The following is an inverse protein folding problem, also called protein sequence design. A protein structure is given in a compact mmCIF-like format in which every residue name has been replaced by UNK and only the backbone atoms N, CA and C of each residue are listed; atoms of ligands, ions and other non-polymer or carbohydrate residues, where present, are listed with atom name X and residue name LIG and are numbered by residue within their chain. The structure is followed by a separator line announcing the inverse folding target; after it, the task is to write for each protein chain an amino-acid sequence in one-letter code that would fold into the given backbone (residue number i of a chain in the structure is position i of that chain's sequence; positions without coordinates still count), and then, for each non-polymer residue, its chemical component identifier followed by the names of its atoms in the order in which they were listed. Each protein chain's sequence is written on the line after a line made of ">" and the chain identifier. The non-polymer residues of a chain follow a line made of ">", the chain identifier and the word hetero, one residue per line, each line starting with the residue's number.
data_IF_568626937564
#
_entry.id   IF_568626937564
#
_cell.length_a   1.000
_cell.length_b   1.000
_cell.length_c   1.000
_cell.angle_alpha   90.00
_cell.angle_beta   90.00
_cell.angle_gamma   90.00
#
_symmetry.space_group_name_H-M   'P 1'
#
loop_
_entity.id
_entity.type
_entity.pdbx_description
1 polymer ?
#
# COMPACT_ATOMS: atom_id res chain seq x y z
N UNK A 1 -8.10 38.04 -24.27
CA UNK A 1 -8.64 36.73 -24.09
C UNK A 1 -7.54 35.84 -24.06
N UNK A 2 -7.29 34.91 -22.79
CA UNK A 2 -6.79 34.17 -21.87
C UNK A 2 -7.01 32.77 -23.14
N UNK A 3 -5.89 32.17 -23.27
CA UNK A 3 -6.21 30.84 -24.36
C UNK A 3 -6.40 29.39 -23.12
N UNK A 4 -8.10 29.32 -23.25
CA UNK A 4 -8.46 28.12 -22.19
C UNK A 4 -7.04 27.46 -22.66
N UNK A 5 -6.77 26.40 -22.17
CA UNK A 5 -5.47 25.26 -22.18
C UNK A 5 -6.49 23.76 -22.95
N UNK A 6 -6.53 24.18 -24.35
CA UNK A 6 -6.96 22.33 -24.55
C UNK A 6 -6.37 21.25 -24.33
N UNK A 7 -7.17 20.90 -23.17
CA UNK A 7 -6.34 19.29 -23.03
C UNK A 7 -6.64 18.39 -23.92
N UNK A 8 -5.42 17.99 -24.22
CA UNK A 8 -5.62 17.08 -25.17
C UNK A 8 -5.98 15.70 -24.53
N UNK A 9 -6.78 14.50 -25.44
CA UNK A 9 -7.54 13.08 -25.09
C UNK A 9 -6.27 12.58 -24.19
N UNK A 10 -4.90 12.95 -24.54
CA UNK A 10 -3.40 12.15 -24.70
C UNK A 10 -3.33 12.30 -22.73
N UNK A 11 -3.62 13.45 -22.46
CA UNK A 11 -3.11 14.59 -20.90
C UNK A 11 -4.29 14.01 -20.54
N UNK A 12 -6.35 13.71 -20.66
CA UNK A 12 -6.57 13.48 -19.73
C UNK A 12 -6.68 11.97 -19.64
N UNK A 13 -6.41 10.92 -20.53
CA UNK A 13 -5.74 9.48 -19.97
C UNK A 13 -4.86 9.27 -19.50
N UNK A 14 -3.91 9.96 -19.64
CA UNK A 14 -2.54 10.10 -18.71
C UNK A 14 -3.27 10.89 -17.09
N UNK A 15 -3.43 11.77 -17.25
CA UNK A 15 -4.36 12.13 -15.62
C UNK A 15 -5.28 10.78 -15.04
N UNK A 16 -5.78 10.40 -15.87
CA UNK A 16 -7.20 9.03 -15.40
C UNK A 16 -5.72 7.83 -15.08
N UNK A 17 -5.11 7.64 -15.78
CA UNK A 17 -4.34 6.42 -15.52
C UNK A 17 -3.25 6.61 -14.63
N UNK A 18 -2.71 7.68 -14.04
CA UNK A 18 -2.08 8.57 -12.81
C UNK A 18 -2.96 8.40 -11.50
N UNK A 19 -4.19 8.56 -11.40
CA UNK A 19 -5.25 8.81 -10.53
C UNK A 19 -5.63 7.07 -9.95
N UNK A 20 -6.01 6.36 -10.89
CA UNK A 20 -5.84 4.84 -10.84
C UNK A 20 -4.72 4.17 -9.93
N UNK A 21 -3.43 4.46 -10.20
CA UNK A 21 -2.48 4.15 -9.85
C UNK A 21 -2.58 4.93 -8.08
N UNK A 22 -2.73 6.31 -8.24
CA UNK A 22 -2.20 7.02 -6.33
C UNK A 22 -3.56 6.16 -5.48
N UNK A 23 -4.80 6.31 -6.53
CA UNK A 23 -6.01 5.38 -5.57
C UNK A 23 -5.35 3.78 -5.40
N UNK A 24 -4.86 2.95 -5.91
CA UNK A 24 -4.64 1.88 -5.95
C UNK A 24 -5.40 1.19 -6.80
N UNK A 25 -6.50 1.56 -7.69
CA UNK A 25 -7.44 0.96 -8.54
C UNK A 25 -6.21 0.14 -9.77
N UNK A 26 -5.38 0.86 -9.99
CA UNK A 26 -4.45 -0.18 -10.51
C UNK A 26 -3.33 -0.54 -10.21
N UNK A 27 -2.94 -1.57 -9.48
CA UNK A 27 -2.12 -2.19 -8.43
C UNK A 27 -0.42 -2.00 -9.34
N UNK A 28 0.25 -1.90 -8.23
CA UNK A 28 1.84 -1.61 -8.56
C UNK A 28 2.22 -3.38 -9.18
N UNK A 29 2.81 -3.37 -10.44
CA UNK A 29 2.82 -4.63 -11.07
C UNK A 29 1.99 -5.16 -11.63
N UNK A 30 0.91 -4.81 -12.04
CA UNK A 30 -0.11 -4.56 -12.80
C UNK A 30 -0.09 -4.64 -13.82
N UNK A 31 -0.46 -5.83 -14.83
CA UNK A 31 0.03 -5.78 -16.73
C UNK A 31 -1.50 -4.72 -17.19
N UNK A 32 -0.88 -4.14 -17.92
CA UNK A 32 -1.43 -2.38 -18.79
C UNK A 32 -2.05 -2.70 -19.92
N UNK A 33 -3.62 -3.65 -20.48
CA UNK A 33 -4.00 -3.63 -22.10
C UNK A 33 -3.78 -2.29 -22.16
N UNK A 34 -3.38 -1.94 -23.26
CA UNK A 34 -4.31 -0.36 -24.42
C UNK A 34 -5.80 -0.71 -24.39
N UNK A 35 -5.70 -1.72 -24.77
CA UNK A 35 -7.46 -2.42 -25.52
C UNK A 35 -8.44 -2.22 -24.21
N UNK A 36 -7.74 -2.26 -22.99
CA UNK A 36 -8.97 -2.33 -21.86
C UNK A 36 -9.40 -1.28 -21.64
N UNK A 37 -8.22 -0.08 -20.74
CA UNK A 37 -8.04 1.41 -20.51
C UNK A 37 -9.16 2.38 -21.78
N UNK A 38 -8.99 1.61 -23.12
CA UNK A 38 -9.44 2.51 -24.56
C UNK A 38 -10.89 2.40 -24.00
N UNK A 39 -11.53 0.84 -23.74
CA UNK A 39 -12.66 0.81 -23.68
C UNK A 39 -13.57 1.65 -22.24
N UNK A 40 -12.52 1.21 -21.22
CA UNK A 40 -13.21 2.42 -20.10
C UNK A 40 -13.06 3.75 -20.12
N UNK A 41 -12.28 3.98 -20.91
CA UNK A 41 -12.13 5.39 -20.79
C UNK A 41 -13.15 6.16 -21.88
N UNK A 42 -13.26 5.02 -22.93
CA UNK A 42 -14.70 5.66 -23.99
C UNK A 42 -13.27 6.20 -25.42
N UNK A 43 -12.06 6.20 -25.35
CA UNK A 43 -11.11 7.04 -26.25
C UNK A 43 -10.81 5.72 -27.50
N UNK A 44 -10.15 5.69 -27.97
CA UNK A 44 -9.27 4.97 -29.29
C UNK A 44 -7.59 4.47 -28.54
N UNK A 45 -7.28 3.56 -29.12
CA UNK A 45 -5.99 2.97 -28.67
C UNK A 45 -5.11 3.77 -28.41
N UNK A 46 -5.01 4.83 -29.64
CA UNK A 46 -3.93 5.80 -29.66
C UNK A 46 -3.50 6.74 -28.62
N UNK A 47 -4.32 7.20 -28.05
CA UNK A 47 -4.16 8.58 -27.17
C UNK A 47 -3.67 7.84 -25.80
N UNK A 48 -4.35 5.97 -25.36
CA UNK A 48 -3.92 5.58 -24.66
C UNK A 48 -2.08 5.36 -24.27
N UNK A 49 -2.04 4.69 -25.73
CA UNK A 49 -0.56 4.11 -25.62
C UNK A 49 0.44 5.51 -25.82
N UNK A 50 -0.39 6.79 -26.14
CA UNK A 50 0.74 8.15 -26.00
C UNK A 50 0.72 8.14 -24.70
N UNK A 51 -0.12 8.03 -23.77
CA UNK A 51 -0.16 8.86 -22.39
C UNK A 51 0.49 7.59 -21.38
N UNK A 52 -0.06 6.04 -21.89
CA UNK A 52 1.63 5.07 -21.27
C UNK A 52 2.76 5.66 -21.65
N UNK A 53 3.13 5.62 -22.88
CA UNK A 53 4.71 5.87 -22.80
C UNK A 53 4.77 6.98 -22.10
N UNK A 54 4.35 8.36 -21.94
CA UNK A 54 4.78 9.29 -21.26
C UNK A 54 4.64 9.29 -19.73
N UNK A 55 3.47 8.42 -19.20
CA UNK A 55 3.59 7.64 -17.94
C UNK A 55 4.63 6.84 -17.49
N UNK A 56 5.39 5.81 -18.61
CA UNK A 56 6.64 5.44 -18.75
C UNK A 56 7.66 6.40 -18.56
N UNK A 57 8.18 7.58 -19.33
CA UNK A 57 8.86 8.54 -19.01
C UNK A 57 9.61 9.26 -17.57
N UNK A 58 7.83 9.13 -17.48
CA UNK A 58 7.98 9.87 -15.58
C UNK A 58 8.00 8.86 -14.65
N UNK A 59 7.84 7.21 -14.78
CA UNK A 59 8.69 6.37 -13.97
C UNK A 59 7.54 5.36 -13.42
N UNK A 60 5.73 6.34 -13.94
CA UNK A 60 4.73 5.73 -13.27
C UNK A 60 4.53 3.99 -13.64
N UNK A 61 4.90 3.88 -15.10
CA UNK A 61 4.96 2.74 -15.69
C UNK A 61 6.22 2.49 -16.42
N UNK A 62 6.02 0.82 -16.75
CA UNK A 62 7.11 0.28 -17.06
C UNK A 62 7.13 -0.62 -18.33
N UNK A 63 7.79 -0.58 -19.44
CA UNK A 63 7.02 -0.93 -20.60
C UNK A 63 8.35 -2.19 -20.86
N UNK A 64 7.60 -3.84 -20.76
CA UNK A 64 8.72 -4.60 -20.86
C UNK A 64 8.44 -5.20 -22.38
N UNK A 65 9.65 -5.29 -23.37
CA UNK A 65 9.16 -6.00 -24.92
C UNK A 65 7.88 -7.18 -25.37
N UNK A 66 7.97 -8.01 -23.98
CA UNK A 66 7.55 -9.31 -24.11
C UNK A 66 6.10 -8.94 -23.35
N UNK A 67 6.19 -8.50 -21.82
CA UNK A 67 4.29 -8.43 -21.10
C UNK A 67 4.23 -7.47 -21.48
N UNK A 68 4.62 -6.23 -22.13
CA UNK A 68 4.01 -4.66 -22.58
C UNK A 68 3.84 -4.02 -21.29
N UNK A 69 2.97 -2.80 -21.44
CA UNK A 69 3.22 -2.23 -19.97
C UNK A 69 3.24 -2.60 -18.65
N UNK A 70 3.19 -2.46 -17.59
CA UNK A 70 2.92 -2.65 -16.63
C UNK A 70 3.27 -1.23 -15.23
N UNK A 71 2.26 -0.97 -14.53
CA UNK A 71 2.36 0.12 -13.26
C UNK A 71 3.92 -0.49 -12.35
N UNK A 72 4.57 0.66 -12.43
CA UNK A 72 5.73 0.16 -11.57
C UNK A 72 5.60 -0.27 -10.44
N UNK A 73 6.50 -0.84 -10.49
CA UNK A 73 6.78 -1.30 -8.43
C UNK A 73 8.25 -0.64 -7.99
N UNK A 74 8.13 0.08 -7.15
CA UNK A 74 9.18 0.44 -6.43
C UNK A 74 10.29 -0.73 -6.38
N UNK A 75 11.48 -0.94 -6.86
CA UNK A 75 12.15 -1.60 -6.93
C UNK A 75 12.60 -1.71 -4.86
N UNK A 76 12.35 -2.76 -4.23
CA UNK A 76 12.81 -2.89 -2.92
C UNK A 76 14.23 -2.54 -2.63
N UNK A 77 14.74 -1.90 -2.16
CA UNK A 77 16.03 -1.38 -1.67
C UNK A 77 16.02 -2.83 -0.48
N UNK A 78 17.30 -3.01 0.09
CA UNK A 78 17.69 -3.95 1.68
C UNK A 78 16.21 -4.06 1.97
N UNK A 79 16.09 -5.20 2.16
CA UNK A 79 14.57 -5.39 2.93
C UNK A 79 14.61 -4.47 4.67
N UNK A 80 15.67 -4.02 4.92
CA UNK A 80 16.11 -3.32 6.44
C UNK A 80 15.51 -1.94 5.92
N UNK A 81 15.99 -1.55 5.02
CA UNK A 81 15.86 -0.19 4.33
C UNK A 81 14.15 0.02 4.10
N UNK A 82 13.58 -1.19 3.50
CA UNK A 82 11.44 -1.01 3.70
C UNK A 82 11.13 -1.06 4.72
N UNK A 83 11.59 -1.60 6.01
CA UNK A 83 11.04 -1.81 7.22
C UNK A 83 11.58 -0.47 8.01
N UNK A 84 12.54 0.13 7.34
CA UNK A 84 12.69 1.90 8.12
C UNK A 84 11.95 2.70 7.55
N UNK A 85 11.56 3.02 6.47
CA UNK A 85 10.54 3.62 5.47
C UNK A 85 8.90 3.21 6.22
N UNK A 86 9.22 2.18 6.01
CA UNK A 86 7.40 1.33 6.15
C UNK A 86 7.51 1.76 8.28
N UNK A 87 8.59 2.05 8.86
CA UNK A 87 8.33 2.46 10.22
C UNK A 87 8.18 3.98 10.35
N UNK A 88 8.73 4.57 9.60
CA UNK A 88 8.10 5.88 9.77
C UNK A 88 6.90 6.19 9.23
N UNK A 89 6.71 5.79 8.25
CA UNK A 89 5.39 6.10 7.27
C UNK A 89 4.26 6.16 8.14
N UNK A 90 4.13 4.36 8.41
CA UNK A 90 3.05 3.56 9.42
C UNK A 90 2.62 4.26 10.85
N UNK A 91 3.91 4.93 11.48
CA UNK A 91 3.96 5.25 12.77
C UNK A 91 3.65 6.57 12.43
N UNK A 92 3.30 7.75 11.18
CA UNK A 92 2.95 8.84 11.38
C UNK A 92 1.44 8.65 11.08
N UNK A 93 0.87 7.44 10.27
CA UNK A 93 -0.31 7.09 10.01
C UNK A 93 -0.58 6.89 11.24
N UNK A 94 -0.65 5.91 12.37
CA UNK A 94 -0.75 5.79 13.54
C UNK A 94 -1.20 7.17 14.48
N UNK A 95 0.29 7.64 14.55
CA UNK A 95 -0.15 9.15 14.61
C UNK A 95 -1.69 10.14 14.61
N UNK A 96 -1.73 10.16 13.65
CA UNK A 96 -3.27 11.11 12.67
C UNK A 96 -3.91 9.92 13.08
N UNK A 97 -4.08 8.93 12.78
CA UNK A 97 -5.26 8.20 12.92
C UNK A 97 -6.13 8.35 14.44
N UNK A 98 -5.09 8.63 15.85
CA UNK A 98 -5.37 8.64 17.15
C UNK A 98 -6.08 10.18 17.05
N UNK A 99 -5.93 10.44 16.40
CA UNK A 99 -6.91 11.99 16.51
C UNK A 99 -8.16 12.00 15.94
N UNK A 100 -8.53 11.35 15.12
CA UNK A 100 -9.50 10.98 14.03
C UNK A 100 -10.16 9.74 14.09
N UNK A 101 -9.91 8.70 14.57
CA UNK A 101 -10.76 7.20 14.76
C UNK A 101 -12.04 7.51 15.34
N UNK A 102 -13.01 6.75 14.58
CA UNK A 102 -14.15 6.99 15.63
C UNK A 102 -14.30 5.07 16.19
N UNK A 103 -15.72 5.24 16.79
CA UNK A 103 -15.96 4.02 17.39
C UNK A 103 -15.84 2.61 16.94
N UNK A 104 -16.42 2.92 15.27
CA UNK A 104 -16.32 1.87 14.23
C UNK A 104 -15.08 1.39 13.76
N UNK A 105 -14.10 2.36 13.63
CA UNK A 105 -13.45 2.56 13.45
C UNK A 105 -12.05 1.18 13.80
N UNK A 106 -12.73 1.40 16.04
CA UNK A 106 -11.88 0.72 16.80
C UNK A 106 -12.55 -0.55 17.03
N UNK A 107 -13.80 -0.62 16.86
CA UNK A 107 -14.47 -2.06 16.84
C UNK A 107 -14.08 -2.47 15.32
N UNK A 108 -13.53 -2.65 14.58
CA UNK A 108 -13.14 -3.01 13.25
C UNK A 108 -11.89 -3.39 13.56
N UNK A 109 -11.14 -2.51 13.95
CA UNK A 109 -9.50 -3.08 14.39
C UNK A 109 -9.00 -4.35 15.52
N UNK A 110 -10.34 -3.93 16.49
CA UNK A 110 -10.51 -5.03 17.42
C UNK A 110 -10.77 -6.76 16.83
N UNK A 111 -11.40 -6.34 15.99
CA UNK A 111 -12.19 -7.29 15.39
C UNK A 111 -11.12 -8.32 14.72
N UNK A 112 -10.93 -7.43 13.73
CA UNK A 112 -9.54 -7.93 12.96
C UNK A 112 -8.11 -8.47 13.93
N UNK A 113 -7.96 -7.97 15.04
CA UNK A 113 -6.56 -8.33 16.07
C UNK A 113 -7.06 -9.67 16.73
N UNK A 114 -8.42 -9.75 16.88
CA UNK A 114 -8.96 -10.97 17.61
C UNK A 114 -9.19 -12.06 16.86
N UNK A 115 -9.56 -11.87 15.35
CA UNK A 115 -9.42 -12.80 14.47
C UNK A 115 -8.03 -13.38 14.22
N UNK A 116 -6.85 -12.43 14.21
CA UNK A 116 -5.63 -13.05 14.00
C UNK A 116 -4.97 -13.91 15.30
N UNK A 117 -5.46 -13.33 16.29
CA UNK A 117 -4.91 -13.49 17.73
C UNK A 117 -4.97 -15.37 18.18
N UNK A 118 -6.54 -16.03 17.85
CA UNK A 118 -6.64 -17.61 17.16
C UNK A 118 -5.99 -18.38 15.70
N UNK A 119 -5.50 -17.58 14.88
CA UNK A 119 -5.16 -18.14 13.94
C UNK A 119 -3.60 -18.96 14.55
N UNK A 120 -3.76 -20.63 13.55
CA UNK A 120 -1.95 -21.09 13.94
C UNK A 120 -0.97 -20.18 13.15
N UNK A 121 -0.08 -20.20 13.20
CA UNK A 121 1.13 -19.14 12.60
C UNK A 121 1.41 -19.63 11.25
N UNK A 122 0.82 -20.63 11.19
CA UNK A 122 1.40 -21.35 9.67
C UNK A 122 -0.40 -20.83 8.82
N UNK A 123 -1.34 -20.11 8.89
CA UNK A 123 -1.98 -19.63 8.91
C UNK A 123 -2.34 -18.64 7.35
N UNK A 124 -2.75 -19.14 6.38
CA UNK A 124 -2.75 -18.40 5.14
C UNK A 124 -3.19 -17.06 5.24
N UNK A 125 -4.43 -16.97 6.19
CA UNK A 125 -5.46 -16.20 6.34
C UNK A 125 -4.61 -15.03 7.15
N UNK A 126 -4.01 -14.99 8.04
CA UNK A 126 -3.12 -14.34 8.93
C UNK A 126 -2.69 -12.92 7.87
N UNK A 127 -1.99 -13.20 6.81
CA UNK A 127 -1.41 -11.94 5.93
C UNK A 127 -2.24 -11.42 5.29
N UNK A 128 -3.68 -11.65 5.28
CA UNK A 128 -4.59 -10.50 4.52
C UNK A 128 -5.36 -9.95 5.99
N UNK A 129 -5.52 -10.42 6.79
CA UNK A 129 -6.21 -9.79 8.31
C UNK A 129 -5.13 -8.86 8.71
N UNK A 130 -4.14 -9.06 8.49
CA UNK A 130 -2.94 -8.34 9.00
C UNK A 130 -2.82 -6.99 8.16
N UNK A 131 -2.64 -7.18 6.91
CA UNK A 131 -3.02 -6.06 6.08
C UNK A 131 -4.25 -5.37 6.28
N UNK A 132 -5.37 -5.86 6.15
CA UNK A 132 -6.52 -5.25 6.77
C UNK A 132 -6.25 -4.23 8.14
N UNK A 133 -5.77 -4.96 9.28
CA UNK A 133 -5.40 -4.34 10.13
C UNK A 133 -4.93 -3.04 9.96
N UNK A 134 -3.50 -3.05 9.49
CA UNK A 134 -2.78 -1.86 8.99
C UNK A 134 -3.31 -0.89 8.19
N UNK A 135 -4.08 -0.99 7.13
CA UNK A 135 -4.80 -0.69 6.29
C UNK A 135 -6.11 0.37 6.65
N UNK A 136 -6.90 -0.47 7.87
CA UNK A 136 -7.49 0.42 8.20
C UNK A 136 -7.45 1.38 9.45
N UNK A 137 -5.81 1.16 10.15
CA UNK A 137 -5.45 2.42 10.67
C UNK A 137 -5.11 3.22 9.48
N UNK A 138 -4.39 2.76 8.40
CA UNK A 138 -3.85 4.76 7.58
C UNK A 138 -5.09 4.74 7.23
N UNK A 139 -6.12 4.47 6.99
CA UNK A 139 -7.80 5.13 6.50
C UNK A 139 -8.20 6.00 7.43
N UNK A 140 -8.19 6.08 8.64
CA UNK A 140 -8.47 6.71 9.81
C UNK A 140 -7.52 7.98 9.87
N UNK A 141 -6.19 7.45 9.80
CA UNK A 141 -5.46 8.57 9.40
C UNK A 141 -5.84 10.02 8.68
N UNK A 142 -7.13 9.53 7.67
CA UNK A 142 -7.55 11.01 7.04
C UNK A 142 -6.57 11.67 5.73
N UNK A 143 -5.40 10.99 5.32
CA UNK A 143 -4.34 11.53 4.53
C UNK A 143 -4.43 10.51 3.60
N UNK A 144 -4.91 11.07 1.80
CA UNK A 144 -4.87 10.63 1.10
C UNK A 144 -3.70 10.06 0.51
N UNK A 145 -2.84 10.98 0.47
CA UNK A 145 -1.48 10.94 0.12
C UNK A 145 -0.21 9.63 0.85
N UNK A 146 -0.65 9.70 2.29
CA UNK A 146 -0.25 8.12 3.07
C UNK A 146 -0.33 7.25 2.94
N UNK A 147 -2.33 7.26 2.37
CA UNK A 147 -2.52 6.00 2.10
C UNK A 147 -2.09 5.27 0.56
N UNK A 148 -2.10 6.25 -0.25
CA UNK A 148 -1.87 5.88 -1.72
C UNK A 148 0.23 5.22 -1.50
N UNK A 149 0.84 6.00 -0.07
CA UNK A 149 2.03 5.72 -0.49
C UNK A 149 2.89 4.53 0.16
N UNK A 150 1.30 4.07 1.29
CA UNK A 150 1.39 2.56 2.10
C UNK A 150 0.63 1.20 0.93
N UNK A 151 -0.17 1.77 0.24
CA UNK A 151 -0.55 1.05 -1.04
C UNK A 151 0.81 0.31 -1.60
N UNK A 152 1.60 1.58 -2.15
CA UNK A 152 2.57 1.07 -3.12
C UNK A 152 3.79 0.62 -2.83
N UNK A 153 4.12 0.81 -0.98
CA UNK A 153 5.38 -0.21 -0.20
C UNK A 153 4.65 -1.02 0.07
N UNK A 154 3.31 -1.30 -0.05
CA UNK A 154 2.91 -3.45 0.39
C UNK A 154 2.66 -3.96 -1.05
N UNK A 155 2.39 -3.16 -1.79
CA UNK A 155 2.27 -3.81 -3.43
C UNK A 155 3.63 -4.43 -3.70
N UNK A 156 4.78 -3.54 -2.79
CA UNK A 156 6.45 -4.41 -3.39
C UNK A 156 6.51 -5.15 -2.61
N UNK A 157 5.78 -5.63 -1.65
CA UNK A 157 6.65 -6.73 -0.56
C UNK A 157 5.67 -8.24 -0.83
N UNK A 158 5.23 -8.32 -2.42
CA UNK A 158 5.07 -9.87 -2.74
C UNK A 158 4.45 -10.81 -1.81
N UNK A 159 3.45 -10.28 -1.21
CA UNK A 159 2.34 -10.80 -0.08
C UNK A 159 2.65 -10.60 1.12
N UNK A 160 3.19 -9.27 1.43
CA UNK A 160 3.48 -9.06 2.85
C UNK A 160 4.57 -9.22 3.58
N UNK A 161 5.20 -8.34 4.76
CA UNK A 161 6.27 -8.38 5.08
C UNK A 161 6.46 -9.64 5.83
N UNK A 162 7.53 -10.58 5.45
CA UNK A 162 7.58 -11.79 6.53
C UNK A 162 8.41 -11.63 7.31
N UNK A 163 7.70 -12.12 8.66
CA UNK A 163 8.69 -11.71 10.03
C UNK A 163 8.45 -13.19 10.44
N UNK A 164 9.74 -13.11 11.39
CA UNK A 164 9.47 -14.42 12.67
C UNK A 164 8.98 -14.62 13.65
N UNK A 165 7.85 -13.68 13.98
CA UNK A 165 6.71 -13.40 15.25
C UNK A 165 5.79 -14.10 14.73
N UNK A 166 5.38 -14.85 15.72
CA UNK A 166 4.35 -15.57 15.84
C UNK A 166 3.37 -14.81 15.78
N UNK A 167 1.53 -15.43 15.43
CA UNK A 167 0.82 -14.66 15.35
C UNK A 167 0.43 -13.71 17.01
N UNK A 168 1.04 -14.41 17.73
CA UNK A 168 0.26 -14.37 19.26
C UNK A 168 0.52 -12.88 19.34
N UNK A 169 2.14 -13.15 18.75
CA UNK A 169 2.82 -11.83 19.54
C UNK A 169 2.61 -10.75 19.20
N UNK A 170 2.37 -10.79 17.62
CA UNK A 170 1.56 -9.73 16.83
C UNK A 170 0.40 -9.02 17.04
N UNK A 171 -0.54 -10.13 17.54
CA UNK A 171 -1.61 -9.70 18.43
C UNK A 171 -1.59 -8.76 19.27
N UNK A 172 -0.95 -8.54 20.41
CA UNK A 172 -0.66 -8.36 21.56
C UNK A 172 0.02 -6.72 21.23
N UNK A 173 1.17 -6.85 20.73
CA UNK A 173 1.51 -5.69 20.12
C UNK A 173 0.32 -4.20 19.37
N UNK A 174 -0.18 -5.16 18.41
CA UNK A 174 -1.85 -4.47 18.10
C UNK A 174 -2.40 -3.92 19.61
N UNK A 175 -2.72 -5.05 20.34
CA UNK A 175 -3.42 -4.59 21.41
C UNK A 175 -3.32 -3.37 21.66
N UNK A 176 -1.50 -3.00 22.41
CA UNK A 176 -1.19 -1.82 22.65
C UNK A 176 -1.41 -0.78 22.13
N UNK A 177 -1.16 -0.62 20.60
CA UNK A 177 -1.71 -0.12 19.32
C UNK A 177 -2.99 0.16 19.56
N UNK A 178 -4.04 -0.43 19.29
CA UNK A 178 -5.56 -0.10 19.65
C UNK A 178 -5.90 0.67 21.05
N UNK A 179 -4.90 0.50 22.14
CA UNK A 179 -4.72 1.29 23.27
C UNK A 179 -4.83 2.48 23.18
N UNK A 180 -3.44 2.87 22.37
CA UNK A 180 -3.11 4.24 22.04
C UNK A 180 -3.88 4.65 21.11
N UNK A 181 -4.87 4.09 20.18
CA UNK A 181 -5.49 4.87 19.52
C UNK A 181 -6.55 5.09 20.00
N UNK A 182 -7.21 4.28 21.09
CA UNK A 182 -8.59 4.58 21.90
C UNK A 182 -8.28 5.78 23.17
N UNK A 183 -7.06 6.02 23.18
CA UNK A 183 -7.12 6.77 24.20
C UNK A 183 -6.93 7.86 23.23
N UNK A 184 -6.76 7.72 22.28
CA UNK A 184 -6.48 9.46 21.66
C UNK A 184 -4.77 9.42 21.48
N UNK A 185 -4.10 8.92 22.56
CA UNK A 185 -2.49 9.24 22.37
C UNK A 185 -1.75 9.50 21.13
N UNK A 186 -2.01 9.95 20.48
CA UNK A 186 -0.88 10.28 18.72
C UNK A 186 0.64 9.69 19.33
N UNK A 187 0.98 10.52 20.36
CA UNK A 187 2.27 9.77 20.54
C UNK A 187 2.42 8.19 20.71
N UNK A 188 1.66 7.65 21.99
CA UNK A 188 1.99 6.55 22.09
C UNK A 188 1.57 5.87 20.83
N UNK A 189 0.72 6.07 19.89
CA UNK A 189 0.30 5.18 18.35
C UNK A 189 1.33 5.12 18.08
N UNK A 190 2.12 6.52 17.48
CA UNK A 190 3.52 6.21 16.85
C UNK A 190 4.52 5.29 17.52
N UNK A 191 4.99 5.94 18.47
CA UNK A 191 5.91 5.18 19.21
C UNK A 191 5.55 3.27 19.29
N UNK A 192 4.80 2.96 19.43
CA UNK A 192 4.28 1.62 19.39
C UNK A 192 3.96 0.76 17.80
N UNK A 193 3.51 1.61 17.40
CA UNK A 193 3.69 1.22 15.87
C UNK A 193 5.39 1.17 15.35
N UNK A 194 5.74 2.28 15.42
CA UNK A 194 7.60 2.35 15.02
C UNK A 194 7.97 0.85 15.58
N UNK A 195 7.67 0.09 16.82
CA UNK A 195 8.34 -0.75 17.49
C UNK A 195 8.15 -2.10 16.71
N UNK A 196 6.25 -2.15 16.71
CA UNK A 196 5.53 -3.36 15.82
C UNK A 196 6.77 -3.42 14.71
N UNK A 197 7.03 -2.44 13.95
CA UNK A 197 7.35 -2.82 12.46
C UNK A 197 9.32 -3.16 12.74
N UNK A 198 9.91 -2.35 13.71
CA UNK A 198 11.31 -3.01 13.39
C UNK A 198 11.60 -3.90 14.65
N UNK A 199 10.61 -3.62 15.26
CA UNK A 199 11.00 -5.16 16.24
C UNK A 199 10.48 -6.48 15.24
N UNK A 200 10.16 -6.66 14.33
CA UNK A 200 10.21 -7.61 13.34
C UNK A 200 11.52 -8.06 12.85
N UNK A 201 11.90 -9.47 12.85
CA UNK A 201 13.12 -9.66 12.50
C UNK A 201 13.16 -9.97 11.14
N UNK A 202 13.05 -9.28 9.63
CA UNK A 202 12.76 -9.72 8.21
C UNK A 202 13.09 -11.34 8.33
N UNK A 203 12.59 -12.15 7.17
CA UNK A 203 12.95 -13.45 7.31
C UNK A 203 13.87 -13.18 6.52
N UNK A 204 15.15 -13.66 5.89
CA UNK A 204 15.75 -13.59 5.53
C UNK A 204 15.66 -14.60 3.67
N UNK A 205 14.97 -13.54 2.50
CA UNK A 205 15.09 -14.17 1.57
C UNK A 205 16.33 -15.21 1.13
N UNK A 206 16.49 -16.44 0.80
CA UNK A 206 16.99 -17.84 0.32
C UNK A 206 16.93 -17.17 -1.09
N UNK A 207 18.24 -17.34 -1.86
CA UNK A 207 18.45 -17.15 -3.31
C UNK A 207 17.14 -17.92 -3.95
N UNK A 208 17.26 -19.06 -3.81
CA UNK A 208 15.91 -20.10 -4.62
C UNK A 208 14.07 -19.76 -4.60
N UNK A 209 14.31 -18.18 -4.06
CA UNK A 209 12.70 -17.50 -4.00
C UNK A 209 12.54 -16.59 -5.14
N UNK A 210 13.90 -16.21 -6.01
CA UNK A 210 14.16 -15.09 -7.33
C UNK A 210 13.68 -16.00 -8.54
N UNK A 211 13.38 -17.03 -8.51
CA UNK A 211 13.66 -18.01 -9.40
C UNK A 211 11.95 -18.61 -10.35
N UNK A 212 10.67 -17.98 -9.46
CA UNK A 212 9.85 -18.11 -10.06
C UNK A 212 8.91 -16.76 -10.73
#
# INVERSE_FOLDING_TARGET
>A
MTAEGYVSKTDLVAALIRELVITGELAAGEQLRQRDLAHRFGVSQTPVREAMRRLESEGLLVCDTHRGFTVAAPELGPVQENFQIRAALESLGASLAARKIDAAGLARLRDLNDQMRFLPDEDPRYVELNREFHFTVYSCAGSPLLLSLMRLMWASLHGGPRVTRTHAESARQHDEILKALADGDAAGASARTYQHIMGADPVKETETDRSL
#
